data_IF_022239769737
#
_entry.id   IF_022239769737
#
_cell.length_a   1.000
_cell.length_b   1.000
_cell.length_c   1.000
_cell.angle_alpha   90.00
_cell.angle_beta   90.00
_cell.angle_gamma   90.00
#
_symmetry.space_group_name_H-M   'P 1'
#
loop_
_entity.id
_entity.type
_entity.pdbx_description
1 polymer ?
#
# COMPACT_ATOMS: atom_id res chain seq x y z
N UNK A 1 55.73 -9.87 9.31
CA UNK A 1 54.42 -9.18 8.20
C UNK A 1 54.48 -9.12 7.05
N UNK A 2 54.19 -9.91 6.18
CA UNK A 2 53.93 -9.57 4.67
C UNK A 2 53.40 -8.45 4.20
N UNK A 3 53.39 -7.43 4.17
CA UNK A 3 52.44 -6.39 3.62
C UNK A 3 51.95 -6.96 2.19
N UNK A 4 50.80 -7.35 1.98
CA UNK A 4 50.51 -7.43 1.06
C UNK A 4 49.91 -6.78 -0.13
N UNK A 5 51.15 -5.81 -0.74
CA UNK A 5 50.61 -4.68 -1.76
C UNK A 5 49.49 -4.95 -2.51
N UNK A 6 48.67 -4.36 -2.71
CA UNK A 6 47.35 -4.04 -3.24
C UNK A 6 47.77 -2.79 -3.97
N UNK A 7 47.86 -3.18 -5.30
CA UNK A 7 48.11 -2.07 -6.27
C UNK A 7 47.06 -1.51 -6.68
N UNK A 8 46.65 0.05 -6.69
CA UNK A 8 45.68 0.35 -7.04
C UNK A 8 45.93 1.64 -8.07
N UNK A 9 44.98 1.73 -9.03
CA UNK A 9 44.50 2.14 -10.21
C UNK A 9 44.18 3.88 -10.37
N UNK A 10 42.78 4.16 -9.52
CA UNK A 10 42.27 5.03 -9.12
C UNK A 10 41.71 5.09 -7.77
N UNK A 11 41.75 6.12 -7.03
CA UNK A 11 40.47 6.09 -5.72
C UNK A 11 40.02 7.47 -5.72
N UNK A 12 39.13 7.32 -4.70
CA UNK A 12 38.07 8.76 -4.46
C UNK A 12 37.85 8.83 -3.17
N UNK A 13 36.99 9.73 -2.87
CA UNK A 13 36.40 9.78 -1.43
C UNK A 13 34.89 10.53 -1.85
N UNK A 14 33.86 9.54 -0.84
CA UNK A 14 32.70 10.29 -0.88
C UNK A 14 32.37 10.12 0.92
N UNK A 15 31.97 11.43 1.13
CA UNK A 15 31.78 11.26 2.69
C UNK A 15 33.01 10.94 3.58
N UNK A 16 32.43 9.93 4.11
CA UNK A 16 32.88 8.84 5.10
C UNK A 16 33.82 7.84 4.76
N UNK A 17 33.48 7.34 3.25
CA UNK A 17 33.58 6.32 2.11
C UNK A 17 35.09 6.79 1.54
N UNK A 18 36.14 5.87 1.63
CA UNK A 18 37.57 6.32 0.89
C UNK A 18 37.01 4.61 -0.25
N UNK A 19 37.13 4.74 -1.60
CA UNK A 19 36.23 3.80 -2.86
C UNK A 19 38.09 4.06 -3.31
N UNK A 20 38.21 2.89 -4.05
CA UNK A 20 39.57 2.43 -4.97
C UNK A 20 39.46 1.27 -5.97
N UNK A 21 39.62 1.20 -6.99
CA UNK A 21 39.91 0.12 -7.90
C UNK A 21 41.41 -0.27 -7.99
N UNK A 22 41.05 -1.52 -7.15
CA UNK A 22 42.93 -2.32 -7.09
C UNK A 22 42.36 -4.05 -7.55
N UNK A 23 44.14 -4.09 -7.56
CA UNK A 23 43.98 -5.98 -7.96
C UNK A 23 44.06 -6.51 -6.74
N UNK A 24 43.21 -7.95 -6.61
CA UNK A 24 42.98 -8.56 -4.93
C UNK A 24 43.76 -9.62 -5.10
N UNK A 25 44.95 -9.25 -4.39
CA UNK A 25 45.46 -9.84 -3.94
C UNK A 25 45.50 -10.85 -2.95
N UNK A 26 44.39 -10.87 -1.79
CA UNK A 26 43.94 -11.32 -0.88
C UNK A 26 43.90 -13.56 -0.84
N UNK A 27 43.45 -13.72 -2.26
CA UNK A 27 43.26 -15.13 -2.27
C UNK A 27 43.90 -15.41 -3.62
N UNK A 28 45.06 -16.53 -3.25
CA UNK A 28 46.29 -16.79 -4.44
C UNK A 28 44.95 -17.67 -5.45
N UNK A 29 44.99 -17.58 -6.78
CA UNK A 29 44.22 -18.44 -7.98
C UNK A 29 45.37 -19.41 -8.35
N UNK A 30 45.30 -20.33 -8.89
CA UNK A 30 45.76 -21.06 -10.37
C UNK A 30 45.96 -20.63 -11.16
N UNK A 31 47.59 -19.89 -11.48
CA UNK A 31 47.16 -19.31 -12.64
C UNK A 31 48.11 -17.30 -12.74
N UNK A 32 48.40 -17.54 -11.44
CA UNK A 32 48.54 -16.54 -11.07
C UNK A 32 48.11 -15.30 -11.30
N UNK A 33 46.63 -15.27 -11.68
CA UNK A 33 46.11 -14.21 -11.84
C UNK A 33 44.71 -13.51 -10.53
N UNK A 34 44.56 -12.46 -10.57
CA UNK A 34 44.23 -11.94 -9.63
C UNK A 34 42.46 -10.72 -9.95
N UNK A 35 41.70 -11.18 -9.40
CA UNK A 35 40.41 -10.22 -10.08
C UNK A 35 40.97 -8.43 -9.38
N UNK A 36 40.01 -8.26 -10.42
CA UNK A 36 39.92 -6.46 -10.47
C UNK A 36 38.67 -6.51 -9.26
N UNK A 37 39.20 -5.45 -8.60
CA UNK A 37 37.68 -5.20 -7.29
C UNK A 37 38.06 -3.54 -7.20
N UNK A 38 36.71 -3.10 -6.63
CA UNK A 38 36.27 -1.94 -6.00
C UNK A 38 36.44 -2.25 -4.67
N UNK A 39 37.34 -1.76 -3.73
CA UNK A 39 37.87 -1.65 -1.99
C UNK A 39 36.59 -0.43 -1.73
N UNK A 40 35.76 -0.39 -0.79
CA UNK A 40 35.51 0.42 0.10
C UNK A 40 35.73 0.68 1.33
N UNK A 41 35.95 1.80 1.99
CA UNK A 41 36.61 1.36 3.26
C UNK A 41 35.92 2.76 4.53
N UNK A 42 35.57 2.58 4.99
CA UNK A 42 34.11 3.11 6.15
C UNK A 42 35.11 2.48 7.64
N UNK A 43 35.55 4.18 8.24
CA UNK A 43 36.23 3.72 9.81
C UNK A 43 36.95 2.60 10.09
N UNK A 44 38.24 1.74 8.80
CA UNK A 44 38.85 1.51 8.99
C UNK A 44 38.33 -0.10 8.44
N UNK A 45 37.20 -0.41 8.50
CA UNK A 45 36.91 -1.72 7.78
C UNK A 45 36.71 -1.62 6.36
N UNK A 46 36.73 -2.69 5.71
CA UNK A 46 37.06 -2.64 4.32
C UNK A 46 35.94 -3.97 3.61
N UNK A 47 35.34 -3.55 2.39
CA UNK A 47 34.60 -4.43 1.98
C UNK A 47 35.17 -4.31 0.67
N UNK A 48 35.06 -5.25 -0.21
CA UNK A 48 35.91 -5.44 -1.61
C UNK A 48 34.49 -5.91 -2.79
N UNK A 49 34.16 -5.73 -3.77
CA UNK A 49 33.29 -5.65 -4.64
C UNK A 49 34.54 -6.48 -6.16
N UNK A 50 34.21 -7.93 -6.37
CA UNK A 50 34.81 -8.32 -7.51
C UNK A 50 34.31 -7.61 -9.27
N UNK A 51 34.99 -7.36 -10.02
CA UNK A 51 34.33 -6.47 -11.12
C UNK A 51 34.53 -8.01 -12.23
N UNK A 52 35.13 -8.86 -12.02
CA UNK A 52 35.04 -10.50 -12.86
C UNK A 52 36.81 -10.24 -13.47
N UNK A 53 36.71 -9.31 -14.29
CA UNK A 53 38.33 -9.51 -15.09
C UNK A 53 39.34 -9.65 -14.11
N UNK A 54 40.68 -10.43 -14.67
CA UNK A 54 41.83 -11.31 -13.70
C UNK A 54 42.49 -11.11 -14.73
N UNK A 55 43.72 -10.61 -13.33
CA UNK A 55 45.23 -10.15 -14.46
C UNK A 55 45.78 -10.32 -13.75
N UNK A 56 47.40 -10.71 -14.27
CA UNK A 56 48.67 -10.54 -13.14
C UNK A 56 48.68 -9.68 -12.97
N UNK A 57 50.28 -9.32 -11.96
CA UNK A 57 50.65 -8.34 -11.61
C UNK A 57 51.54 -7.39 -12.40
N UNK A 58 52.04 -8.04 -13.48
CA UNK A 58 52.38 -7.41 -14.44
C UNK A 58 51.54 -6.30 -15.71
N UNK A 59 50.33 -7.49 -16.19
CA UNK A 59 49.64 -6.95 -16.40
C UNK A 59 48.57 -5.89 -16.31
N UNK A 60 48.72 -5.81 -15.04
CA UNK A 60 48.06 -4.76 -14.35
C UNK A 60 48.82 -3.07 -14.10
N UNK A 61 49.76 -3.57 -13.60
CA UNK A 61 51.10 -2.50 -14.07
C UNK A 61 50.69 -1.93 -15.01
N UNK A 62 50.87 -2.67 -15.64
CA UNK A 62 51.31 -1.97 -17.49
C UNK A 62 49.62 -1.09 -17.51
N UNK A 63 48.67 -1.82 -17.19
CA UNK A 63 47.68 -1.15 -17.97
C UNK A 63 47.70 0.70 -16.38
N UNK A 64 47.79 0.23 -15.50
CA UNK A 64 48.19 1.58 -14.79
C UNK A 64 49.01 3.14 -15.30
N UNK A 65 50.81 2.40 -15.76
CA UNK A 65 51.01 3.11 -16.11
C UNK A 65 50.87 3.74 -17.64
N UNK A 66 49.64 2.97 -18.36
CA UNK A 66 49.83 3.39 -19.57
C UNK A 66 48.99 4.81 -19.96
N UNK A 67 49.70 5.25 -20.86
CA UNK A 67 49.14 6.72 -21.69
C UNK A 67 48.79 6.77 -22.40
N UNK A 68 48.46 8.02 -23.20
CA UNK A 68 47.73 8.17 -24.37
C UNK A 68 48.67 8.44 -25.08
N UNK A 69 49.17 7.73 -26.24
CA UNK A 69 50.26 7.56 -27.35
C UNK A 69 50.26 8.24 -28.37
N UNK A 70 48.47 8.77 -29.11
CA UNK A 70 48.06 10.15 -29.75
C UNK A 70 48.88 9.38 -31.34
N UNK A 71 48.66 8.23 -31.37
CA UNK A 71 49.38 7.59 -32.62
C UNK A 71 47.64 6.47 -32.78
N UNK A 72 47.40 6.93 -34.16
CA UNK A 72 46.59 6.27 -34.96
C UNK A 72 47.56 5.27 -36.45
N UNK A 73 47.02 3.97 -35.42
CA UNK A 73 48.19 2.92 -36.15
C UNK A 73 46.68 1.97 -36.42
N UNK A 74 46.51 1.21 -37.31
CA UNK A 74 45.85 0.35 -38.45
C UNK A 74 45.24 -1.04 -37.25
N UNK A 75 47.06 -0.97 -36.62
CA UNK A 75 47.21 -2.18 -35.85
C UNK A 75 47.72 -1.84 -34.26
N UNK A 76 46.98 -1.83 -33.29
CA UNK A 76 46.65 -1.42 -32.14
C UNK A 76 47.86 -2.43 -31.58
N UNK A 77 48.69 -1.42 -30.60
CA UNK A 77 49.96 -1.87 -30.23
C UNK A 77 49.27 -2.27 -28.45
N UNK A 78 50.00 -3.28 -27.92
CA UNK A 78 49.78 -3.99 -26.62
C UNK A 78 49.57 -2.53 -25.75
N UNK A 79 50.07 -1.13 -26.15
CA UNK A 79 50.14 0.07 -25.35
C UNK A 79 48.98 0.43 -25.59
N UNK A 80 48.27 0.61 -26.78
CA UNK A 80 46.66 1.12 -27.08
C UNK A 80 45.84 0.59 -26.15
N UNK A 81 45.92 -0.69 -26.07
CA UNK A 81 44.93 -1.90 -25.86
C UNK A 81 45.41 -1.64 -24.11
N UNK A 82 45.79 -1.22 -23.61
CA UNK A 82 46.77 -1.24 -21.91
C UNK A 82 45.37 0.62 -21.96
N UNK A 83 46.03 1.16 -22.79
CA UNK A 83 45.51 2.83 -22.37
C UNK A 83 43.87 2.51 -22.61
N UNK A 84 43.28 1.74 -23.54
CA UNK A 84 41.75 1.58 -23.34
C UNK A 84 41.32 0.95 -22.10
N UNK A 85 42.01 -0.33 -21.97
CA UNK A 85 41.46 -0.83 -20.48
C UNK A 85 41.68 -0.04 -19.52
N UNK A 86 42.61 0.86 -19.54
CA UNK A 86 42.61 1.61 -18.52
C UNK A 86 41.45 2.75 -18.52
N UNK A 87 41.09 3.41 -19.28
CA UNK A 87 39.94 4.35 -19.15
C UNK A 87 38.43 3.61 -19.25
N UNK A 88 38.49 2.25 -19.84
CA UNK A 88 37.43 1.20 -19.70
C UNK A 88 37.32 1.34 -17.85
N UNK A 89 38.10 1.02 -17.27
CA UNK A 89 38.05 0.82 -15.90
C UNK A 89 38.41 1.88 -15.09
N UNK A 90 38.47 2.78 -15.47
CA UNK A 90 38.45 4.56 -14.94
C UNK A 90 36.75 4.90 -15.12
N UNK A 91 36.19 4.75 -16.15
CA UNK A 91 35.04 5.31 -16.37
C UNK A 91 33.33 4.22 -15.41
N UNK A 92 34.20 2.43 -15.70
CA UNK A 92 33.59 1.70 -14.61
C UNK A 92 33.64 2.13 -13.78
N UNK A 93 35.04 2.81 -12.70
CA UNK A 93 35.22 3.33 -11.52
C UNK A 93 34.12 4.26 -10.93
N UNK A 94 34.08 5.53 -12.09
CA UNK A 94 32.93 6.43 -11.43
C UNK A 94 31.80 6.10 -11.65
N UNK A 95 31.29 5.37 -12.17
CA UNK A 95 29.59 4.69 -12.20
C UNK A 95 29.68 4.25 -10.94
N UNK A 96 30.59 3.45 -9.95
CA UNK A 96 30.34 3.05 -9.00
C UNK A 96 30.54 4.34 -7.74
N UNK A 97 31.17 5.16 -8.18
CA UNK A 97 31.31 6.34 -7.63
C UNK A 97 30.52 7.51 -7.48
N UNK A 98 29.46 7.07 -8.46
CA UNK A 98 27.83 8.01 -8.74
C UNK A 98 27.21 7.24 -7.71
N UNK A 99 27.55 6.09 -7.66
CA UNK A 99 26.35 4.91 -7.05
C UNK A 99 25.97 5.65 -5.71
N UNK A 100 27.73 5.71 -4.66
CA UNK A 100 27.92 5.68 -3.81
C UNK A 100 27.97 7.52 -2.93
N UNK A 101 27.76 8.56 -3.96
CA UNK A 101 27.43 9.31 -3.93
C UNK A 101 25.70 9.73 -3.75
N UNK A 102 25.52 8.99 -4.68
CA UNK A 102 23.84 8.97 -4.49
C UNK A 102 23.50 8.71 -3.13
N UNK A 103 24.15 7.47 -2.45
CA UNK A 103 23.65 6.99 -1.08
C UNK A 103 23.78 7.58 -0.23
N UNK A 104 25.06 9.08 -0.51
CA UNK A 104 25.40 9.78 1.29
C UNK A 104 24.89 10.46 0.87
N UNK A 105 23.44 11.25 -0.25
CA UNK A 105 22.90 12.24 0.08
C UNK A 105 22.07 11.88 0.85
N UNK A 106 21.47 10.77 0.41
CA UNK A 106 20.13 10.18 1.22
C UNK A 106 20.25 9.32 2.94
N UNK A 107 21.29 9.24 3.26
CA UNK A 107 21.44 8.63 4.29
C UNK A 107 23.11 8.41 5.09
N UNK A 108 23.31 8.05 6.31
CA UNK A 108 24.25 8.01 6.91
C UNK A 108 25.69 6.41 5.81
N UNK A 109 25.77 6.62 5.18
CA UNK A 109 26.81 6.11 4.59
C UNK A 109 27.47 4.74 5.52
N UNK A 110 27.21 3.40 5.27
CA UNK A 110 27.42 2.48 5.61
C UNK A 110 28.28 1.44 4.46
N UNK A 111 29.07 0.56 5.09
CA UNK A 111 29.34 -0.85 3.97
C UNK A 111 28.61 -1.60 3.64
N UNK A 112 27.57 -2.28 4.24
CA UNK A 112 26.66 -2.87 4.40
C UNK A 112 25.46 -1.94 3.25
N UNK A 113 24.81 -1.08 3.46
CA UNK A 113 24.41 -0.32 2.24
C UNK A 113 24.98 -0.52 1.04
N UNK A 114 26.01 -0.15 0.56
CA UNK A 114 26.79 0.09 -0.15
C UNK A 114 26.92 -1.60 -0.93
N UNK A 115 27.02 -2.86 -0.12
CA UNK A 115 27.03 -3.79 -0.87
C UNK A 115 25.88 -4.52 -0.80
N UNK A 116 24.64 -3.86 -0.37
CA UNK A 116 23.19 -4.22 -0.24
C UNK A 116 22.95 -3.28 -1.98
N UNK A 117 23.59 -2.17 -1.98
CA UNK A 117 23.17 -1.78 -3.40
C UNK A 117 23.96 -2.52 -4.80
N UNK A 118 24.93 -3.03 -4.68
CA UNK A 118 25.86 -3.45 -5.56
C UNK A 118 25.33 -4.88 -5.81
N UNK A 119 25.30 -5.38 -5.16
CA UNK A 119 24.77 -7.17 -4.85
C UNK A 119 23.48 -7.53 -5.01
N UNK A 120 22.46 -6.30 -4.52
CA UNK A 120 21.01 -6.62 -4.51
C UNK A 120 20.61 -7.65 -3.00
N UNK A 121 21.84 -8.08 -2.57
CA UNK A 121 22.04 -9.30 -1.79
C UNK A 121 22.52 -9.06 0.01
N UNK A 122 21.24 -8.73 0.36
CA UNK A 122 21.01 -8.61 1.78
C UNK A 122 19.88 -9.67 2.23
N UNK A 123 20.27 -11.05 2.56
CA UNK A 123 18.82 -11.86 3.21
C UNK A 123 18.21 -11.11 3.98
N UNK A 124 18.77 -9.90 4.81
CA UNK A 124 17.78 -8.93 5.95
C UNK A 124 17.30 -8.35 4.80
N UNK A 125 17.06 -7.21 4.26
CA UNK A 125 16.49 -6.50 3.26
C UNK A 125 16.86 -6.29 2.01
N UNK A 126 14.74 -6.67 2.12
CA UNK A 126 14.60 -6.69 0.31
C UNK A 126 13.11 -5.65 -0.19
N UNK A 127 13.03 -5.42 -1.26
CA UNK A 127 11.71 -4.92 -1.73
C UNK A 127 10.43 -5.51 -0.97
N UNK A 128 10.30 -6.67 -0.85
CA UNK A 128 9.23 -7.36 -0.68
C UNK A 128 9.27 -7.69 1.49
N UNK A 129 10.40 -7.45 1.70
CA UNK A 129 10.41 -7.24 3.46
C UNK A 129 9.68 -5.92 3.58
N UNK A 130 10.61 -4.49 2.85
CA UNK A 130 9.70 -2.91 3.05
C UNK A 130 8.84 -3.23 3.09
N UNK A 131 8.18 -3.65 2.04
CA UNK A 131 6.50 -4.12 1.59
C UNK A 131 5.82 -5.08 2.99
N UNK A 132 6.55 -5.79 3.31
CA UNK A 132 5.84 -6.84 5.02
C UNK A 132 6.10 -5.55 5.97
N UNK A 133 7.41 -5.04 6.12
CA UNK A 133 7.05 -3.78 6.97
C UNK A 133 6.55 -3.32 7.30
N UNK A 134 5.99 -2.60 6.10
CA UNK A 134 4.93 -1.35 5.39
C UNK A 134 3.39 -2.15 6.03
N UNK A 135 3.17 -3.19 5.61
CA UNK A 135 1.75 -3.81 6.28
C UNK A 135 2.13 -4.18 7.71
N UNK A 136 2.67 -4.39 8.31
CA UNK A 136 2.95 -4.72 9.89
C UNK A 136 2.51 -3.47 10.28
N UNK A 137 3.12 -2.66 10.01
CA UNK A 137 2.47 -1.18 10.60
C UNK A 137 1.45 -0.47 10.14
N UNK A 138 1.06 -0.95 9.67
CA UNK A 138 -1.08 -0.26 9.21
C UNK A 138 -1.95 -0.80 9.83
N UNK A 139 -3.06 0.13 10.09
CA UNK A 139 -4.32 -0.25 10.29
C UNK A 139 -4.89 -1.91 9.25
N UNK A 140 -5.35 -2.56 9.93
CA UNK A 140 -5.65 -4.22 9.59
C UNK A 140 -6.43 -3.83 8.50
N UNK A 141 -7.34 -2.72 7.86
CA UNK A 141 -7.67 -2.54 6.43
C UNK A 141 -6.91 -1.97 5.45
N UNK A 142 -6.11 -1.51 5.52
CA UNK A 142 -4.74 -1.00 5.08
C UNK A 142 -4.09 -2.40 4.71
N UNK A 143 -3.73 -2.77 5.94
CA UNK A 143 -2.92 -4.21 5.56
C UNK A 143 -2.98 -5.29 4.78
N UNK A 144 -4.59 -5.68 4.68
CA UNK A 144 -5.08 -6.29 3.78
C UNK A 144 -5.10 -6.11 2.21
N UNK A 145 -5.12 -4.54 2.31
CA UNK A 145 -5.20 -4.02 0.59
C UNK A 145 -3.97 -4.39 0.38
N UNK A 146 -2.83 -3.75 0.84
CA UNK A 146 -1.14 -4.43 1.12
C UNK A 146 -1.05 -5.53 0.47
N UNK A 147 -1.31 -6.42 1.50
CA UNK A 147 -1.06 -7.44 1.34
C UNK A 147 -1.51 -8.35 0.31
N UNK A 148 -3.03 -7.89 -0.21
CA UNK A 148 -3.36 -8.35 -1.49
C UNK A 148 -2.91 -7.95 -3.01
N UNK A 149 -2.66 -6.44 -2.49
CA UNK A 149 -1.16 -6.04 -3.79
C UNK A 149 0.14 -6.80 -3.65
N UNK A 150 0.89 -7.02 -3.11
CA UNK A 150 2.01 -7.65 -2.65
C UNK A 150 1.86 -8.97 -3.39
N UNK A 151 0.52 -10.00 -2.88
CA UNK A 151 0.47 -11.27 -3.74
C UNK A 151 0.36 -11.34 -4.97
N UNK A 152 -0.45 -10.30 -5.60
CA UNK A 152 -0.80 -9.46 -7.04
C UNK A 152 1.02 -9.62 -7.82
N UNK A 153 1.23 -8.89 -7.36
CA UNK A 153 2.60 -8.73 -7.28
C UNK A 153 3.42 -9.83 -7.57
N UNK A 154 3.73 -10.72 -6.39
CA UNK A 154 4.23 -11.94 -6.50
C UNK A 154 3.67 -12.98 -7.67
N UNK A 155 2.39 -12.62 -7.81
CA UNK A 155 2.24 -13.63 -8.73
C UNK A 155 2.58 -13.25 -10.17
N UNK A 156 2.33 -12.07 -10.43
CA UNK A 156 3.15 -11.74 -11.96
C UNK A 156 4.69 -11.75 -12.15
N UNK A 157 5.29 -11.15 -11.40
CA UNK A 157 6.30 -10.76 -10.90
C UNK A 157 7.15 -11.86 -10.97
N UNK A 158 7.18 -12.84 -10.14
CA UNK A 158 7.91 -13.56 -9.00
C UNK A 158 8.31 -12.86 -8.13
N UNK A 159 9.04 -13.68 -6.88
CA UNK A 159 9.69 -13.40 -6.20
C UNK A 159 11.14 -12.30 -6.38
N UNK A 160 11.09 -11.43 -6.16
CA UNK A 160 12.44 -10.64 -6.47
C UNK A 160 13.51 -10.76 -4.95
N UNK A 161 14.92 -10.40 -5.97
CA UNK A 161 15.94 -10.56 -4.22
C UNK A 161 16.64 -9.87 -4.52
N UNK A 162 16.27 -9.00 -3.11
CA UNK A 162 16.79 -7.71 -2.86
C UNK A 162 16.43 -6.25 -3.14
N UNK A 163 16.74 -5.34 -3.65
CA UNK A 163 16.04 -4.14 -4.07
C UNK A 163 16.02 -4.44 -6.10
N UNK A 164 15.89 -5.80 -6.46
CA UNK A 164 16.02 -5.54 -8.41
C UNK A 164 14.42 -5.84 -8.53
N UNK A 165 14.41 -4.36 -8.24
CA UNK A 165 12.79 -3.35 -9.24
C UNK A 165 13.13 -2.75 -9.85
N UNK A 166 12.31 -2.45 -10.86
CA UNK A 166 12.67 -1.45 -12.31
C UNK A 166 11.33 -1.43 -12.84
N UNK A 167 11.24 0.02 -13.82
CA UNK A 167 10.15 0.36 -14.23
C UNK A 167 9.28 -0.91 -14.97
N UNK A 168 10.18 -1.75 -15.78
CA UNK A 168 9.90 -3.21 -16.50
C UNK A 168 9.27 -4.07 -15.49
N UNK A 169 9.56 -4.36 -14.28
CA UNK A 169 9.33 -4.94 -13.58
C UNK A 169 7.91 -4.76 -13.18
N UNK A 170 7.29 -3.35 -12.54
CA UNK A 170 6.12 -2.76 -12.18
C UNK A 170 5.28 -2.97 -14.21
N UNK A 171 5.62 -2.80 -15.05
CA UNK A 171 5.37 -2.93 -16.71
C UNK A 171 4.68 -4.36 -16.23
N UNK A 172 5.63 -5.10 -16.44
CA UNK A 172 5.02 -6.47 -16.32
C UNK A 172 3.62 -6.94 -15.42
N UNK A 173 4.00 -6.35 -14.66
CA UNK A 173 3.35 -6.69 -13.28
C UNK A 173 2.13 -5.79 -13.98
N UNK A 174 1.64 -4.73 -14.46
CA UNK A 174 0.33 -3.93 -14.87
C UNK A 174 -0.39 -5.06 -15.68
N UNK A 175 1.07 -5.69 -17.27
CA UNK A 175 0.32 -6.22 -18.23
C UNK A 175 -0.18 -7.54 -17.98
N UNK A 176 0.03 -8.24 -16.83
CA UNK A 176 -0.31 -9.47 -16.26
C UNK A 176 -1.32 -9.29 -15.79
N UNK A 177 -2.02 -8.15 -14.75
CA UNK A 177 -3.49 -8.28 -14.12
C UNK A 177 -4.31 -7.89 -15.59
N UNK A 178 -3.83 -6.68 -16.37
CA UNK A 178 -4.64 -6.32 -17.27
C UNK A 178 -5.40 -7.62 -18.15
N UNK A 179 -4.03 -8.67 -18.56
CA UNK A 179 -4.63 -9.98 -19.31
C UNK A 179 -5.82 -10.71 -18.64
N UNK A 180 -5.14 -10.89 -17.13
CA UNK A 180 -6.22 -11.41 -16.14
C UNK A 180 -7.44 -10.26 -16.15
N UNK A 181 -7.80 -9.25 -17.09
CA UNK A 181 -9.28 -8.48 -17.11
C UNK A 181 -9.51 -7.46 -15.72
N UNK A 182 -7.97 -7.47 -15.00
CA UNK A 182 -8.30 -6.75 -13.52
C UNK A 182 -8.92 -5.11 -13.95
N UNK A 183 -9.67 -4.53 -13.08
CA UNK A 183 -10.36 -3.41 -13.47
C UNK A 183 -9.26 -2.11 -13.32
N UNK A 184 -9.34 -1.37 -14.32
CA UNK A 184 -8.04 0.37 -14.07
C UNK A 184 -8.45 0.31 -12.79
N UNK A 185 -9.16 0.45 -11.70
CA UNK A 185 -9.68 0.93 -9.89
C UNK A 185 -8.54 -0.18 -9.30
N UNK A 186 -8.71 -1.40 -9.90
CA UNK A 186 -8.12 -2.28 -9.00
C UNK A 186 -6.71 -2.07 -9.17
N UNK A 187 -6.13 -1.98 -10.59
CA UNK A 187 -4.85 -1.85 -10.75
C UNK A 187 -4.32 -0.64 -9.90
N UNK A 188 -4.52 0.58 -10.20
CA UNK A 188 -4.52 1.73 -9.39
C UNK A 188 -4.20 1.63 -7.98
N UNK A 189 -5.40 0.84 -7.66
CA UNK A 189 -5.06 0.63 -6.24
C UNK A 189 -3.51 -0.37 -5.53
N UNK A 190 -3.33 -0.76 -6.19
CA UNK A 190 -2.82 -2.16 -6.15
C UNK A 190 -0.94 -1.27 -6.39
N UNK A 191 -1.04 -0.72 -7.80
CA UNK A 191 -0.07 0.86 -7.89
C UNK A 191 0.41 1.67 -6.93
N UNK A 192 -0.60 2.30 -6.01
CA UNK A 192 -0.27 3.30 -4.97
C UNK A 192 0.10 2.64 -3.60
N UNK A 193 -0.27 1.36 -3.46
CA UNK A 193 0.46 0.19 -2.88
C UNK A 193 2.47 0.35 -3.04
N UNK A 194 2.18 0.00 -4.46
CA UNK A 194 3.63 0.00 -4.38
C UNK A 194 4.27 0.84 -4.55
N UNK A 195 4.11 2.63 -4.67
CA UNK A 195 4.31 3.31 -4.93
C UNK A 195 4.69 3.72 -3.67
N UNK A 196 4.02 3.41 -2.54
CA UNK A 196 3.90 3.78 -0.88
C UNK A 196 5.55 2.72 -0.35
N UNK A 197 5.48 1.88 -0.97
CA UNK A 197 6.76 0.67 -0.49
C UNK A 197 7.83 1.64 -1.34
N UNK A 198 7.96 1.66 -2.94
CA UNK A 198 9.10 2.47 -3.54
C UNK A 198 9.22 3.58 -2.82
N UNK A 199 8.45 4.77 -2.03
CA UNK A 199 9.06 5.93 -2.14
C UNK A 199 9.89 5.46 -0.49
N UNK A 200 9.45 4.80 0.50
CA UNK A 200 10.01 3.99 1.61
C UNK A 200 11.07 3.51 1.36
N UNK A 201 11.56 2.64 -0.19
CA UNK A 201 12.72 2.27 -0.37
C UNK A 201 13.56 2.92 -0.35
N UNK A 202 13.22 4.08 -1.15
CA UNK A 202 13.93 5.60 -1.70
C UNK A 202 14.25 6.47 -0.37
N UNK A 203 13.97 6.79 0.49
CA UNK A 203 13.44 7.71 1.77
C UNK A 203 14.73 6.74 2.79
N UNK A 204 15.11 4.89 2.84
CA UNK A 204 15.53 4.66 3.25
C UNK A 204 16.85 4.49 3.10
N UNK A 205 17.01 4.85 1.25
CA UNK A 205 18.21 5.00 0.46
C UNK A 205 18.71 3.43 -0.33
N UNK A 206 17.79 2.53 -0.02
CA UNK A 206 18.07 1.43 -0.86
C UNK A 206 17.53 1.70 -2.64
N UNK A 207 16.65 2.43 -3.08
CA UNK A 207 16.63 2.69 -4.32
C UNK A 207 17.13 4.39 -4.78
N UNK A 208 17.55 4.93 -5.92
CA UNK A 208 17.52 5.88 -6.46
C UNK A 208 16.05 6.85 -6.83
N UNK A 209 16.34 7.81 -6.61
CA UNK A 209 15.65 8.96 -6.72
C UNK A 209 15.39 9.19 -8.60
N UNK A 210 16.61 8.98 -9.40
CA UNK A 210 16.61 8.89 -10.58
C UNK A 210 15.62 7.61 -11.41
N UNK A 211 15.47 6.79 -10.47
CA UNK A 211 14.76 5.12 -10.90
C UNK A 211 13.20 5.03 -10.74
N UNK A 212 12.96 6.89 -9.66
CA UNK A 212 11.13 6.91 -9.70
C UNK A 212 10.43 6.26 -10.74
N UNK A 213 9.45 5.39 -10.77
CA UNK A 213 9.30 4.94 -12.21
C UNK A 213 7.50 5.69 -12.64
N UNK A 214 7.21 6.40 -11.17
CA UNK A 214 5.69 6.64 -11.36
C UNK A 214 5.68 8.53 -12.03
N UNK A 215 4.68 8.76 -12.72
CA UNK A 215 5.00 10.13 -12.88
C UNK A 215 3.55 10.26 -13.78
N UNK A 216 3.71 11.38 -14.35
CA UNK A 216 2.75 11.89 -15.38
C UNK A 216 3.40 11.92 -17.08
N UNK A 217 4.55 12.05 -16.92
CA UNK A 217 5.44 12.30 -17.98
C UNK A 217 4.78 11.06 -18.77
N UNK A 218 5.23 10.89 -19.92
CA UNK A 218 5.45 9.72 -20.86
C UNK A 218 6.27 8.40 -21.06
N UNK A 219 7.53 8.99 -20.13
CA UNK A 219 8.53 8.07 -19.57
C UNK A 219 8.22 7.20 -18.65
N UNK A 220 7.65 7.74 -18.01
CA UNK A 220 7.00 7.37 -16.42
C UNK A 220 5.44 7.05 -16.69
N UNK A 221 5.01 5.57 -15.73
CA UNK A 221 3.96 4.76 -15.03
C UNK A 221 2.95 5.74 -14.13
N UNK A 222 2.44 6.14 -15.57
CA UNK A 222 0.71 6.87 -14.95
C UNK A 222 -0.39 6.07 -13.92
N UNK A 223 -0.27 6.16 -12.75
CA UNK A 223 -1.17 5.09 -12.14
C UNK A 223 -2.49 5.35 -12.62
N UNK A 224 -3.57 4.55 -13.22
CA UNK A 224 -5.00 5.26 -13.41
C UNK A 224 -5.75 5.18 -12.24
N UNK A 225 -6.46 6.13 -12.66
CA UNK A 225 -7.60 6.93 -11.98
C UNK A 225 -9.13 5.83 -12.34
N UNK A 226 -9.60 5.47 -11.82
CA UNK A 226 -11.01 4.47 -11.88
C UNK A 226 -12.07 5.32 -12.30
N UNK A 227 -12.82 4.93 -13.55
CA UNK A 227 -14.27 5.54 -13.87
C UNK A 227 -14.73 6.20 -12.52
N UNK A 228 -15.39 6.82 -12.49
CA UNK A 228 -16.35 7.67 -11.59
C UNK A 228 -18.11 7.09 -11.96
N UNK A 229 -17.93 5.39 -11.89
CA UNK A 229 -19.46 4.80 -12.13
C UNK A 229 -20.12 5.52 -11.19
N UNK A 230 -21.52 5.85 -11.65
CA UNK A 230 -22.80 6.55 -11.17
C UNK A 230 -23.12 6.07 -10.26
N UNK A 231 -23.15 6.52 -8.68
CA UNK A 231 -23.15 5.55 -7.69
C UNK A 231 -24.94 5.33 -7.73
N UNK A 232 -24.82 4.14 -7.84
CA UNK A 232 -26.44 3.59 -6.90
C UNK A 232 -27.11 3.80 -6.00
N UNK A 233 -28.18 4.54 -5.73
CA UNK A 233 -29.04 4.91 -4.63
C UNK A 233 -30.43 4.40 -4.83
N UNK A 234 -31.00 4.10 -3.61
CA UNK A 234 -32.09 4.03 -3.36
C UNK A 234 -33.09 5.65 -2.79
N UNK A 235 -34.21 6.12 -3.66
CA UNK A 235 -34.73 7.38 -3.85
C UNK A 235 -35.82 7.13 -2.27
N UNK A 236 -36.42 8.39 -1.63
CA UNK A 236 -37.19 8.64 -0.87
C UNK A 236 -38.11 7.46 -0.82
N UNK A 237 -38.82 7.16 -1.78
CA UNK A 237 -40.02 6.65 -1.81
C UNK A 237 -40.16 4.88 -1.65
N UNK A 238 -38.68 4.58 -2.05
CA UNK A 238 -38.27 3.31 -2.14
C UNK A 238 -37.60 3.09 -0.35
N UNK A 239 -37.10 4.14 -0.02
CA UNK A 239 -36.90 3.96 1.36
C UNK A 239 -37.91 3.56 2.27
N UNK A 240 -38.70 4.75 2.07
CA UNK A 240 -40.18 4.76 2.96
C UNK A 240 -40.76 3.53 2.32
N UNK A 241 -40.96 2.90 1.03
CA UNK A 241 -41.66 1.36 1.05
C UNK A 241 -40.42 -0.15 2.35
N UNK A 242 -39.34 0.19 2.16
CA UNK A 242 -39.03 -0.58 2.82
C UNK A 242 -38.99 -0.24 4.51
N UNK A 243 -39.24 0.96 4.68
CA UNK A 243 -39.79 1.23 6.26
C UNK A 243 -40.98 0.36 6.69
N UNK A 244 -41.87 0.63 5.83
CA UNK A 244 -43.30 0.08 5.52
C UNK A 244 -43.13 -1.29 5.58
N UNK A 245 -42.51 -1.92 4.77
CA UNK A 245 -42.20 -3.45 4.92
C UNK A 245 -41.84 -3.61 6.07
N UNK A 246 -40.71 -2.90 6.82
CA UNK A 246 -40.42 -3.19 8.12
C UNK A 246 -41.28 -2.92 9.74
N UNK A 247 -41.97 -2.31 9.33
CA UNK A 247 -42.94 -1.63 10.32
C UNK A 247 -44.51 -3.26 10.62
N UNK A 248 -45.17 -3.09 8.92
CA UNK A 248 -45.59 -4.11 8.84
C UNK A 248 -45.43 -5.40 8.72
N UNK A 249 -44.21 -5.52 9.14
CA UNK A 249 -43.49 -7.26 9.03
C UNK A 249 -44.10 -7.91 7.62
N UNK A 250 -44.11 -7.25 6.62
CA UNK A 250 -45.08 -7.86 5.39
C UNK A 250 -43.88 -8.49 4.33
N UNK A 251 -43.63 -9.47 5.00
CA UNK A 251 -42.72 -10.37 4.38
C UNK A 251 -43.48 -11.76 3.26
N UNK A 252 -42.83 -12.33 2.57
CA UNK A 252 -43.92 -13.35 1.84
C UNK A 252 -43.63 -14.67 2.97
N UNK A 253 -45.39 -15.32 2.88
CA UNK A 253 -45.57 -16.27 3.28
C UNK A 253 -44.91 -17.53 3.31
N UNK A 254 -44.21 -17.84 2.14
CA UNK A 254 -43.51 -18.72 1.79
C UNK A 254 -41.60 -18.89 2.32
N UNK A 255 -41.63 -17.79 3.15
CA UNK A 255 -40.84 -17.51 3.77
C UNK A 255 -40.77 -18.41 5.41
N UNK A 256 -39.97 -19.33 5.75
CA UNK A 256 -39.61 -19.75 7.26
C UNK A 256 -39.26 -18.79 8.15
N UNK A 257 -40.37 -18.60 9.69
CA UNK A 257 -40.49 -18.02 10.65
C UNK A 257 -39.07 -17.16 11.40
N UNK A 258 -38.05 -18.59 11.20
CA UNK A 258 -36.98 -18.23 11.41
C UNK A 258 -35.98 -17.55 10.58
N UNK A 259 -36.39 -17.52 9.11
CA UNK A 259 -36.11 -16.70 8.00
C UNK A 259 -36.19 -15.45 7.94
N UNK A 260 -37.27 -15.33 8.11
CA UNK A 260 -37.99 -13.97 8.16
C UNK A 260 -37.41 -13.07 9.44
N UNK A 261 -37.04 -13.60 10.56
CA UNK A 261 -36.36 -13.09 11.43
C UNK A 261 -34.96 -12.18 11.34
N UNK A 262 -34.03 -12.97 10.54
CA UNK A 262 -33.22 -12.38 9.94
C UNK A 262 -32.95 -11.68 8.92
N UNK A 263 -33.90 -11.85 7.95
CA UNK A 263 -34.30 -10.61 7.02
C UNK A 263 -34.72 -9.24 7.58
N UNK A 264 -35.62 -9.40 8.54
CA UNK A 264 -36.16 -8.03 9.01
C UNK A 264 -34.69 -7.65 10.45
N UNK A 265 -34.20 -7.93 11.40
CA UNK A 265 -32.87 -7.68 11.17
C UNK A 265 -32.23 -7.04 10.12
N UNK A 266 -31.67 -7.78 9.43
CA UNK A 266 -31.29 -7.08 8.37
C UNK A 266 -31.40 -5.55 7.48
N UNK A 267 -32.73 -5.74 7.58
CA UNK A 267 -33.47 -4.66 7.14
C UNK A 267 -33.69 -3.32 7.87
N UNK A 268 -33.86 -3.98 9.37
CA UNK A 268 -33.57 -2.91 10.38
C UNK A 268 -32.61 -2.53 10.24
N UNK A 269 -31.15 -2.85 10.38
CA UNK A 269 -29.58 -2.70 10.12
C UNK A 269 -29.79 -1.71 8.74
N UNK A 270 -30.18 -2.30 8.06
CA UNK A 270 -29.87 -1.29 6.83
C UNK A 270 -30.66 -0.31 6.71
N UNK A 271 -32.03 0.16 7.46
CA UNK A 271 -32.88 1.31 8.03
C UNK A 271 -32.18 2.03 8.68
N UNK A 272 -31.47 1.78 9.48
CA UNK A 272 -30.49 2.30 10.70
C UNK A 272 -29.23 3.02 10.09
N UNK A 273 -28.95 2.60 9.12
CA UNK A 273 -27.62 2.55 8.57
C UNK A 273 -27.77 4.19 7.74
N UNK A 274 -29.20 4.13 7.02
CA UNK A 274 -29.71 5.43 6.53
C UNK A 274 -30.45 6.42 7.31
N UNK A 275 -30.82 5.89 8.02
CA UNK A 275 -31.50 7.18 9.33
C UNK A 275 -30.58 7.49 10.36
N UNK A 276 -29.44 6.98 10.57
CA UNK A 276 -27.83 7.24 10.82
C UNK A 276 -27.22 7.80 10.05
N UNK A 277 -27.93 8.92 9.17
CA UNK A 277 -27.05 9.79 8.29
C UNK A 277 -25.70 9.13 7.16
N UNK A 278 -26.48 8.00 6.72
CA UNK A 278 -25.51 7.04 6.11
C UNK A 278 -23.99 6.34 6.66
N UNK A 279 -24.24 6.23 8.29
CA UNK A 279 -23.17 5.33 8.81
C UNK A 279 -22.42 3.94 8.13
N UNK A 280 -21.13 3.58 8.48
CA UNK A 280 -20.91 2.16 8.00
C UNK A 280 -21.52 1.40 8.59
N UNK A 281 -21.31 -0.27 8.38
CA UNK A 281 -21.79 -1.22 9.57
C UNK A 281 -20.60 -1.36 10.87
N UNK A 282 -19.45 -0.76 10.07
CA UNK A 282 -18.25 -0.51 10.85
C UNK A 282 -18.86 0.19 12.33
N UNK A 283 -19.53 0.98 12.10
CA UNK A 283 -19.79 2.28 12.98
C UNK A 283 -21.03 1.38 13.71
N UNK A 284 -21.98 1.38 12.87
CA UNK A 284 -23.09 0.57 13.57
C UNK A 284 -22.44 -0.36 14.57
N UNK A 285 -21.71 -1.34 14.55
CA UNK A 285 -21.07 -2.48 14.85
C UNK A 285 -20.30 -1.70 15.99
N UNK A 286 -19.87 -0.88 16.52
CA UNK A 286 -19.72 -0.48 17.59
C UNK A 286 -19.71 0.30 18.02
N UNK A 287 -21.30 0.75 17.60
CA UNK A 287 -22.25 1.94 18.31
C UNK A 287 -22.40 1.52 19.38
N UNK A 288 -22.86 2.29 20.68
CA UNK A 288 -22.66 2.23 21.87
C UNK A 288 -23.45 2.81 23.04
N UNK A 289 -24.85 2.53 23.51
CA UNK A 289 -24.97 3.05 24.96
C UNK A 289 -23.92 3.69 25.69
N UNK A 290 -23.37 5.19 25.29
CA UNK A 290 -22.56 5.92 25.88
C UNK A 290 -23.28 7.06 27.14
N UNK A 291 -22.24 7.50 27.27
CA UNK A 291 -22.64 8.69 28.55
C UNK A 291 -23.38 9.56 27.89
N UNK A 292 -23.00 10.28 26.71
CA UNK A 292 -23.70 11.12 25.59
C UNK A 292 -25.21 10.92 25.24
N UNK A 293 -25.67 9.11 25.30
CA UNK A 293 -27.14 8.89 24.84
C UNK A 293 -27.90 9.74 26.20
N UNK A 294 -27.17 9.02 27.42
CA UNK A 294 -27.97 9.28 28.65
C UNK A 294 -27.61 10.93 28.96
N UNK A 295 -26.83 11.73 28.93
CA UNK A 295 -26.82 12.94 29.30
C UNK A 295 -27.89 13.95 28.32
N UNK A 296 -27.93 13.45 26.99
CA UNK A 296 -29.28 13.94 25.78
C UNK A 296 -30.35 13.39 26.55
N UNK A 297 -30.72 13.03 27.25
CA UNK A 297 -32.11 12.49 27.77
C UNK A 297 -32.48 10.98 26.29
N UNK A 298 -31.38 10.39 26.09
CA UNK A 298 -31.68 8.84 25.35
C UNK A 298 -32.10 9.55 23.46
N UNK A 299 -31.90 10.99 23.40
CA UNK A 299 -32.33 11.61 22.40
C UNK A 299 -31.22 11.61 20.78
N UNK A 300 -30.31 11.66 21.11
CA UNK A 300 -29.01 11.21 20.44
C UNK A 300 -28.07 10.28 20.61
N UNK A 301 -27.04 9.67 19.93
CA UNK A 301 -26.19 8.78 19.95
C UNK A 301 -24.74 9.59 19.47
N UNK A 302 -23.84 9.71 20.32
CA UNK A 302 -22.54 10.29 19.76
C UNK A 302 -21.78 9.19 19.34
N UNK A 303 -20.42 9.49 18.45
CA UNK A 303 -19.46 8.37 18.35
C UNK A 303 -17.92 8.73 17.36
N UNK A 304 -17.28 8.20 17.43
CA UNK A 304 -16.14 8.08 16.78
C UNK A 304 -15.79 7.76 15.44
N UNK A 305 -16.14 8.35 14.13
CA UNK A 305 -15.68 7.75 12.84
C UNK A 305 -14.80 6.24 13.46
N UNK A 306 -15.10 5.42 13.12
CA UNK A 306 -13.84 4.14 13.35
C UNK A 306 -12.77 3.98 12.04
N UNK A 307 -13.26 4.76 10.41
CA UNK A 307 -12.67 4.72 9.47
C UNK A 307 -11.58 6.19 9.64
N UNK A 308 -11.49 7.28 10.43
CA UNK A 308 -11.11 8.41 10.20
C UNK A 308 -10.38 8.72 11.50
N UNK A 309 -10.43 8.17 12.78
CA UNK A 309 -10.36 8.19 14.29
C UNK A 309 -8.84 8.83 14.49
N UNK A 310 -7.88 8.28 13.49
CA UNK A 310 -6.46 8.14 13.55
C UNK A 310 -6.16 9.25 12.70
N UNK A 311 -6.92 10.24 11.73
CA UNK A 311 -6.37 10.66 10.76
C UNK A 311 -6.51 12.33 10.63
N UNK A 312 -7.24 12.88 11.59
CA UNK A 312 -7.00 13.91 12.22
C UNK A 312 -7.18 14.59 13.30
N UNK A 313 -6.39 15.70 13.74
CA UNK A 313 -5.94 16.44 14.97
C UNK A 313 -7.41 17.22 15.51
N UNK A 314 -8.13 17.40 15.10
CA UNK A 314 -9.95 17.87 15.40
C UNK A 314 -10.67 16.10 14.75
N UNK A 315 -10.27 15.18 15.87
CA UNK A 315 -11.52 13.76 16.06
C UNK A 315 -12.78 14.59 15.96
N UNK A 316 -13.52 15.03 14.51
CA UNK A 316 -14.99 15.35 15.10
C UNK A 316 -15.94 14.10 15.28
N UNK A 317 -16.55 14.28 16.48
CA UNK A 317 -17.32 13.29 17.12
C UNK A 317 -19.01 13.84 15.79
N UNK A 318 -19.39 12.49 15.79
CA UNK A 318 -20.70 12.47 15.23
C UNK A 318 -21.66 12.26 16.02
N UNK A 319 -23.01 13.52 15.97
CA UNK A 319 -24.31 13.20 16.89
C UNK A 319 -24.68 12.90 15.86
N UNK A 320 -25.91 11.83 16.03
CA UNK A 320 -26.92 11.49 15.58
C UNK A 320 -27.97 11.91 16.82
N UNK A 321 -29.27 12.58 16.08
CA UNK A 321 -30.69 12.61 16.65
C UNK A 321 -31.23 11.18 16.38
N UNK A 322 -32.34 10.87 17.36
CA UNK A 322 -32.83 9.59 17.36
C UNK A 322 -34.18 9.83 17.65
N UNK A 323 -34.92 10.47 15.80
CA UNK A 323 -35.82 10.60 15.39
C UNK A 323 -36.99 9.33 15.66
N UNK A 324 -37.76 9.50 15.62
CA UNK A 324 -38.87 8.58 15.63
C UNK A 324 -38.98 7.06 14.96
N UNK A 325 -38.83 7.05 13.05
CA UNK A 325 -38.55 6.01 12.58
C UNK A 325 -37.54 5.39 13.26
N UNK A 326 -36.26 6.01 13.47
CA UNK A 326 -34.75 5.20 14.60
C UNK A 326 -35.77 5.00 15.72
N UNK A 327 -36.47 5.35 16.45
CA UNK A 327 -36.87 5.05 17.94
C UNK A 327 -37.22 3.69 17.83
N UNK A 328 -38.57 3.56 16.68
CA UNK A 328 -38.95 2.76 16.45
C UNK A 328 -38.20 0.98 15.73
N UNK A 329 -37.44 1.41 15.37
CA UNK A 329 -36.67 0.44 14.52
C UNK A 329 -35.56 -0.44 16.05
N UNK A 330 -35.06 0.51 16.53
CA UNK A 330 -34.30 0.31 17.75
C UNK A 330 -35.05 -0.51 18.69
N UNK A 331 -35.75 -0.39 18.71
CA UNK A 331 -37.17 -0.60 20.10
C UNK A 331 -37.25 -2.42 19.60
N UNK A 332 -37.12 -2.81 18.41
CA UNK A 332 -36.97 -3.86 17.79
C UNK A 332 -35.82 -5.27 17.88
N UNK A 333 -35.10 -4.38 17.27
CA UNK A 333 -34.14 -4.45 16.49
C UNK A 333 -32.08 -4.34 17.49
N UNK A 334 -32.36 -3.43 18.67
CA UNK A 334 -31.03 -2.86 19.21
C UNK A 334 -31.02 -4.03 20.63
N UNK A 335 -30.47 -4.61 21.44
CA UNK A 335 -30.14 -4.47 22.22
C UNK A 335 -30.90 -4.08 23.59
N UNK A 336 -31.32 -4.76 25.03
CA UNK A 336 -32.04 -3.87 26.37
C UNK A 336 -30.65 -2.80 26.45
N UNK A 337 -31.01 -1.32 26.65
CA UNK A 337 -30.00 -0.18 27.23
C UNK A 337 -29.25 -0.63 28.12
N UNK A 338 -27.99 -0.43 28.14
CA UNK A 338 -27.09 -0.98 29.13
C UNK A 338 -25.92 -0.19 29.02
N UNK A 339 -25.31 0.91 30.09
CA UNK A 339 -24.49 1.87 29.91
C UNK A 339 -22.97 1.45 29.61
N UNK A 340 -22.84 1.97 28.45
CA UNK A 340 -21.30 1.51 27.72
C UNK A 340 -21.34 0.26 27.31
N UNK A 341 -22.69 -0.32 26.62
CA UNK A 341 -22.90 -1.56 26.26
C UNK A 341 -22.95 -1.37 24.38
N UNK A 342 -22.81 -2.36 23.66
CA UNK A 342 -23.10 -2.70 22.36
C UNK A 342 -24.88 -2.27 21.93
N UNK A 343 -25.42 -1.27 20.90
CA UNK A 343 -26.77 -1.05 20.72
C UNK A 343 -26.64 -2.26 19.52
N UNK A 344 -25.76 -3.39 19.16
CA UNK A 344 -26.01 -4.44 18.44
C UNK A 344 -24.89 -5.47 18.52
N UNK A 345 -25.36 -6.04 20.06
CA UNK A 345 -23.81 -7.33 20.27
C UNK A 345 -24.25 -8.43 19.39
N UNK A 346 -25.33 -8.62 18.81
CA UNK A 346 -25.17 -9.45 17.92
C UNK A 346 -24.22 -9.83 16.66
N UNK A 347 -23.78 -8.46 16.19
CA UNK A 347 -22.94 -8.13 15.31
C UNK A 347 -21.61 -8.97 15.43
N UNK A 348 -20.86 -8.39 16.51
CA UNK A 348 -20.00 -9.08 17.47
C UNK A 348 -19.77 -9.81 17.87
N UNK A 349 -20.75 -10.34 18.83
CA UNK A 349 -20.74 -11.68 19.51
C UNK A 349 -20.04 -11.68 20.63
N UNK A 350 -18.94 -10.31 21.28
CA UNK A 350 -18.57 -10.19 21.74
C UNK A 350 -16.56 -10.39 21.64
N UNK A 351 -16.39 -10.31 20.24
CA UNK A 351 -15.35 -10.46 19.92
C UNK A 351 -14.62 -9.15 20.30
N UNK A 352 -13.39 -8.92 20.29
CA UNK A 352 -12.52 -7.89 20.53
C UNK A 352 -11.16 -7.83 19.50
N UNK A 353 -10.88 -8.77 19.60
CA UNK A 353 -10.17 -8.59 17.99
C UNK A 353 -10.27 -7.90 17.07
N UNK A 354 -9.37 -7.28 16.69
CA UNK A 354 -9.39 -6.22 15.30
C UNK A 354 -9.82 -6.87 13.62
N UNK A 355 -8.72 -8.17 14.07
CA UNK A 355 -8.83 -8.63 12.71
C UNK A 355 -10.01 -9.43 12.60
N UNK A 356 -10.84 -10.09 13.82
CA UNK A 356 -11.74 -11.33 14.02
C UNK A 356 -13.19 -9.97 13.56
N UNK A 357 -12.95 -8.95 14.25
CA UNK A 357 -14.00 -7.63 14.27
C UNK A 357 -14.47 -7.72 13.06
N UNK A 358 -13.19 -7.80 12.17
CA UNK A 358 -13.38 -7.11 10.83
C UNK A 358 -14.02 -8.07 10.07
N UNK A 359 -14.06 -9.63 10.48
CA UNK A 359 -14.23 -10.48 9.25
C UNK A 359 -15.60 -10.19 9.86
N UNK A 360 -16.32 -10.17 10.91
CA UNK A 360 -17.83 -10.46 11.52
C UNK A 360 -18.40 -9.38 11.31
N UNK A 361 -17.80 -8.69 10.76
CA UNK A 361 -18.76 -7.01 10.19
C UNK A 361 -18.80 -7.59 8.83
N UNK A 362 -17.53 -7.53 7.84
CA UNK A 362 -17.48 -8.42 6.78
C UNK A 362 -18.56 -9.48 6.70
N UNK A 363 -18.84 -10.19 6.86
CA UNK A 363 -19.94 -11.66 7.11
C UNK A 363 -21.16 -11.17 7.00
N UNK A 364 -21.72 -9.83 8.20
CA UNK A 364 -22.91 -9.50 8.19
C UNK A 364 -23.36 -8.49 7.30
N UNK A 365 -22.27 -7.86 6.68
CA UNK A 365 -22.36 -6.93 5.37
C UNK A 365 -22.98 -7.79 4.16
N UNK A 366 -21.99 -8.87 4.17
CA UNK A 366 -22.72 -10.19 3.11
C UNK A 366 -24.45 -10.52 3.25
N UNK A 367 -24.58 -10.93 4.96
CA UNK A 367 -25.79 -11.30 4.91
C UNK A 367 -26.67 -10.62 4.39
N UNK A 368 -26.77 -9.38 5.32
CA UNK A 368 -27.48 -7.72 4.62
C UNK A 368 -27.79 -7.73 3.02
N UNK A 369 -26.39 -7.78 2.73
CA UNK A 369 -27.06 -7.91 0.63
C UNK A 369 -27.63 -8.66 0.24
N UNK A 370 -27.47 -9.70 0.86
CA UNK A 370 -27.86 -10.93 0.17
C UNK A 370 -29.23 -11.17 0.80
N UNK A 371 -29.84 -11.08 2.08
CA UNK A 371 -31.24 -10.93 2.38
C UNK A 371 -31.67 -9.57 1.94
N UNK A 372 -31.31 -8.80 1.94
CA UNK A 372 -31.71 -7.36 1.09
C UNK A 372 -31.67 -7.75 -0.50
N UNK A 373 -31.60 -8.58 -1.44
CA UNK A 373 -31.25 -8.53 -2.71
C UNK A 373 -32.61 -9.53 -2.59
N UNK A 374 -32.43 -10.81 -1.74
CA UNK A 374 -34.04 -11.25 -1.80
C UNK A 374 -35.40 -10.50 -1.27
N UNK A 375 -35.77 -9.80 -0.22
CA UNK A 375 -36.36 -8.87 -0.35
C UNK A 375 -37.12 -7.78 -0.97
N UNK A 376 -35.97 -7.41 -2.10
CA UNK A 376 -36.41 -6.55 -3.01
C UNK A 376 -36.74 -6.94 -4.22
N UNK A 377 -36.29 -8.55 -5.17
CA UNK A 377 -36.86 -9.44 -5.64
C UNK A 377 -38.37 -9.64 -5.26
N UNK A 378 -38.70 -9.98 -4.01
CA UNK A 378 -39.78 -10.15 -3.45
C UNK A 378 -41.15 -9.12 -3.63
N UNK A 379 -40.52 -7.85 -3.34
CA UNK A 379 -41.25 -6.71 -3.91
C UNK A 379 -40.96 -6.22 -5.50
N UNK A 380 -40.36 -7.19 -6.17
CA UNK A 380 -40.61 -7.14 -7.53
C UNK A 380 -39.69 -5.30 -8.10
N UNK A 381 -39.14 -5.49 -7.43
CA UNK A 381 -37.35 -4.33 -8.18
C UNK A 381 -36.40 -5.32 -8.54
N UNK A 382 -35.94 -4.57 -9.41
CA UNK A 382 -34.60 -5.09 -10.28
C UNK A 382 -33.60 -4.60 -9.91
N UNK A 383 -33.33 -4.25 -8.69
CA UNK A 383 -32.51 -3.24 -8.06
C UNK A 383 -32.12 -3.95 -6.78
N UNK A 384 -30.74 -4.48 -6.63
CA UNK A 384 -30.30 -4.85 -5.65
C UNK A 384 -29.40 -3.95 -4.01
N UNK A 385 -29.74 -3.84 -3.65
CA UNK A 385 -28.94 -2.75 -2.77
C UNK A 385 -28.08 -3.11 -1.97
N UNK A 386 -27.16 -3.22 -1.53
CA UNK A 386 -25.95 -3.42 -1.05
C UNK A 386 -25.79 -2.15 0.28
N UNK A 387 -25.38 -2.84 1.76
CA UNK A 387 -25.01 -1.69 2.76
C UNK A 387 -24.54 -0.49 2.35
N UNK A 388 -23.73 -0.62 1.63
CA UNK A 388 -22.92 0.90 1.02
C UNK A 388 -24.38 1.90 0.27
N UNK A 389 -24.97 1.52 0.04
CA UNK A 389 -26.44 1.91 -1.07
C UNK A 389 -27.09 2.84 0.43
N UNK A 390 -27.17 2.67 1.57
CA UNK A 390 -27.61 3.07 2.62
C UNK A 390 -26.63 4.97 2.54
N UNK A 391 -25.58 4.44 2.60
CA UNK A 391 -24.36 6.26 2.64
C UNK A 391 -24.91 6.74 1.13
N UNK A 392 -24.97 6.48 0.31
CA UNK A 392 -25.19 6.84 -1.21
C UNK A 392 -26.83 7.54 -1.59
N UNK A 393 -27.64 6.79 -0.69
CA UNK A 393 -29.06 6.96 -0.89
C UNK A 393 -29.50 8.21 0.14
N UNK A 394 -29.12 8.56 1.42
CA UNK A 394 -28.85 9.41 2.68
C UNK A 394 -28.01 10.79 1.83
N UNK A 395 -27.00 10.62 1.37
CA UNK A 395 -26.29 11.65 0.92
C UNK A 395 -26.65 12.45 -0.39
N UNK A 396 -27.44 11.52 -1.37
CA UNK A 396 -28.49 11.71 -2.87
C UNK A 396 -29.75 12.43 -2.34
N UNK A 397 -30.29 11.96 -1.14
CA UNK A 397 -31.49 12.38 -1.27
C UNK A 397 -31.56 13.58 -0.40
N UNK A 398 -31.18 13.88 0.65
CA UNK A 398 -30.16 15.29 0.75
C UNK A 398 -29.96 16.29 0.10
N UNK A 399 -28.91 15.93 -0.83
CA UNK A 399 -29.10 16.76 -1.70
C UNK A 399 -30.24 17.20 -2.58
N UNK A 400 -31.12 15.93 -2.93
CA UNK A 400 -32.03 16.57 -3.87
C UNK A 400 -33.28 16.98 -2.53
N UNK A 401 -33.45 17.12 -1.42
CA UNK A 401 -33.91 18.02 -0.51
C UNK A 401 -33.48 19.25 -0.40
N UNK A 402 -32.30 19.61 -1.06
CA UNK A 402 -31.97 20.98 -1.15
C UNK A 402 -31.15 21.56 -0.19
N UNK A 403 -30.57 20.57 0.52
CA UNK A 403 -29.34 20.66 1.72
C UNK A 403 -28.17 20.68 0.53
N UNK A 404 -27.67 21.49 1.32
CA UNK A 404 -25.88 22.16 0.41
C UNK A 404 -25.07 21.13 1.07
N UNK A 405 -23.96 20.48 -0.19
CA UNK A 405 -23.63 19.15 -0.03
C UNK A 405 -22.15 19.56 0.76
N UNK A 406 -21.99 21.02 1.04
CA UNK A 406 -20.78 21.04 2.22
C UNK A 406 -21.51 20.65 3.48
N UNK A 407 -22.92 20.85 3.56
CA UNK A 407 -23.17 20.75 5.03
C UNK A 407 -23.65 19.16 5.07
N UNK A 408 -23.54 18.22 4.10
CA UNK A 408 -23.74 16.81 3.50
C UNK A 408 -22.30 16.66 4.36
N UNK A 409 -21.29 17.34 3.91
CA UNK A 409 -19.69 16.82 3.65
C UNK A 409 -19.25 17.16 5.15
N UNK A 410 -19.40 17.84 5.66
CA UNK A 410 -19.59 17.91 7.04
C UNK A 410 -19.55 17.49 8.19
N UNK A 411 -20.68 16.94 8.18
CA UNK A 411 -21.50 15.92 8.45
C UNK A 411 -20.94 14.09 8.68
N UNK A 412 -20.21 14.01 7.54
CA UNK A 412 -20.18 12.08 6.78
C UNK A 412 -19.20 12.48 5.82
N UNK A 413 -19.11 13.03 5.02
CA UNK A 413 -18.20 13.19 3.54
C UNK A 413 -16.86 13.82 3.39
N UNK A 414 -15.93 12.85 4.18
CA UNK A 414 -14.67 13.63 3.67
C UNK A 414 -14.30 13.43 2.15
N UNK A 415 -14.60 14.62 1.44
CA UNK A 415 -14.30 14.53 -0.24
C UNK A 415 -13.14 14.70 -0.14
N UNK A 416 -12.37 13.61 -1.21
CA UNK A 416 -10.87 13.32 -0.81
C UNK A 416 -10.73 14.73 -1.50
N UNK A 417 -9.68 15.53 -1.43
CA UNK A 417 -9.50 16.72 -1.86
C UNK A 417 -8.71 16.53 -2.51
N UNK A 418 -8.81 17.14 -3.90
CA UNK A 418 -7.90 16.88 -5.05
C UNK A 418 -6.72 17.22 -5.16
#
# INVERSE_FOLDING_TARGET
MDKKYISCLVNDKVGVCAISLVLDKRHVRNGGKYPIALRFTIDRKRLYYPLGDKYTEKEFDAICRAKNTGRRSNIKSEKETNFECKMLLEQTFKSYVDIVQDLDKTSKLSLNMIMTRLTGKNEEDSFLLVWEDIINNRSVGTADSYTTAKKSFIKYVGVISGFNVSKSTIEKWIKGMENDGFTKTTIGIYLRACRVVWNECTQRGFLSKKEYPFGKDKSLITIPVGSTRKKEYLNVEQMTELYQVFINKKYPESWRKSYIEKVHFSLGLFLVQYLCNGFNLADAARLRYNDYYYISGKQSFQFMRYKTKDRSENNSEVVIPIIEPLRIILSEIAAPEERGGLVFPSILKGETNEVQVRKLIALENSNIQDRMKKLTMALNWEIFPSSTWCRHSFATNLTHAGVPINSVSYTHLTLPTT
#
